data_IF_457484505103
#
_entry.id   IF_457484505103
#
_cell.length_a   1.000
_cell.length_b   1.000
_cell.length_c   1.000
_cell.angle_alpha   90.00
_cell.angle_beta   90.00
_cell.angle_gamma   90.00
#
_symmetry.space_group_name_H-M   'P 1'
#
loop_
_entity.id
_entity.type
_entity.pdbx_description
1 polymer ?
#
# COMPACT_ATOMS: atom_id res chain seq x y z
N UNK A 1 -22.19 57.29 -13.99
CA UNK A 1 -23.57 56.26 -13.91
C UNK A 1 -22.69 54.84 -13.78
N UNK A 2 -22.18 53.74 -12.72
CA UNK A 2 -22.98 53.86 -11.68
C UNK A 2 -21.94 53.01 -10.62
N UNK A 3 -21.75 53.13 -9.62
CA UNK A 3 -21.29 52.65 -8.96
C UNK A 3 -22.46 51.10 -8.60
N UNK A 4 -21.74 49.87 -8.33
CA UNK A 4 -22.23 49.26 -7.14
C UNK A 4 -20.93 48.37 -7.00
N UNK A 5 -20.66 48.26 -6.17
CA UNK A 5 -20.19 47.18 -5.19
C UNK A 5 -20.94 45.92 -5.09
N UNK A 6 -20.16 44.86 -5.78
CA UNK A 6 -20.63 43.64 -5.39
C UNK A 6 -19.30 42.87 -4.47
N UNK A 7 -19.84 43.27 -3.21
CA UNK A 7 -19.46 42.48 -2.29
C UNK A 7 -19.29 40.86 -2.44
N UNK A 8 -18.37 40.21 -3.05
CA UNK A 8 -18.12 38.89 -2.52
C UNK A 8 -16.50 38.77 -1.79
N UNK A 9 -16.14 39.71 -1.78
CA UNK A 9 -15.34 39.13 -0.72
C UNK A 9 -15.41 38.21 0.09
N UNK A 10 -15.38 36.76 -0.27
CA UNK A 10 -15.64 35.85 0.96
C UNK A 10 -14.70 36.22 1.88
N UNK A 11 -14.69 36.60 3.12
CA UNK A 11 -14.74 36.39 4.23
C UNK A 11 -15.79 36.03 5.27
N UNK A 12 -15.35 34.32 4.58
CA UNK A 12 -15.53 33.00 5.04
C UNK A 12 -14.50 32.86 6.10
N UNK A 13 -14.20 33.55 7.09
CA UNK A 13 -13.74 32.81 8.04
C UNK A 13 -13.41 31.44 8.39
N UNK A 14 -13.32 30.44 7.47
CA UNK A 14 -13.27 29.26 7.08
C UNK A 14 -11.67 28.68 7.33
N UNK A 15 -10.93 29.50 8.08
CA UNK A 15 -9.81 28.69 8.60
C UNK A 15 -10.18 27.92 9.55
N UNK A 16 -10.68 26.84 9.49
CA UNK A 16 -10.90 26.06 10.76
C UNK A 16 -9.46 25.69 11.45
N UNK A 17 -9.09 25.51 12.74
CA UNK A 17 -7.99 25.98 13.69
C UNK A 17 -6.57 25.57 13.14
N UNK A 18 -5.45 25.80 13.32
CA UNK A 18 -4.62 25.38 13.11
C UNK A 18 -4.14 24.01 13.23
N UNK A 19 -3.99 23.51 12.33
CA UNK A 19 -3.75 21.80 12.42
C UNK A 19 -2.13 21.85 13.34
N UNK A 20 -2.16 20.80 14.53
CA UNK A 20 -0.99 20.37 15.37
C UNK A 20 -0.35 19.19 13.94
N UNK A 21 1.11 19.11 12.83
CA UNK A 21 1.23 18.50 11.84
C UNK A 21 1.83 16.93 12.73
N UNK A 22 2.05 16.95 13.82
CA UNK A 22 2.19 15.37 14.79
C UNK A 22 1.28 15.46 15.17
N UNK A 23 -0.36 15.55 15.48
CA UNK A 23 -1.40 15.12 15.45
C UNK A 23 -2.25 14.58 14.67
N UNK A 24 -1.80 14.76 13.15
CA UNK A 24 -2.35 14.33 11.83
C UNK A 24 -1.91 12.78 11.97
N UNK A 25 -3.35 12.52 11.75
CA UNK A 25 -2.98 10.63 11.57
C UNK A 25 -2.49 10.44 10.22
N UNK A 26 -3.28 10.94 9.33
CA UNK A 26 -3.03 10.72 7.81
C UNK A 26 -3.44 11.98 6.93
N UNK A 27 -2.62 11.78 5.89
CA UNK A 27 -3.05 12.56 4.84
C UNK A 27 -3.37 11.96 3.63
N UNK A 28 -3.97 12.51 2.81
CA UNK A 28 -4.75 11.94 1.48
C UNK A 28 -3.89 12.96 0.42
N UNK A 29 -3.70 12.69 -0.44
CA UNK A 29 -2.80 13.03 -1.33
C UNK A 29 -4.10 13.26 -2.98
N UNK A 30 -4.28 13.63 -3.69
CA UNK A 30 -4.83 13.17 -5.15
C UNK A 30 -4.34 14.07 -6.16
N UNK A 31 -3.91 13.48 -7.45
CA UNK A 31 -2.99 14.31 -8.99
C UNK A 31 -3.75 15.43 -9.09
N UNK A 32 -4.60 15.19 -9.05
CA UNK A 32 -5.12 16.84 -9.85
C UNK A 32 -6.10 17.21 -8.91
N UNK A 33 -5.79 18.07 -7.66
CA UNK A 33 -5.83 18.77 -6.62
C UNK A 33 -5.02 19.50 -6.65
N UNK A 34 -5.34 20.76 -6.14
CA UNK A 34 -4.13 21.94 -5.41
C UNK A 34 -4.22 21.93 -3.92
N UNK A 35 -3.23 22.15 -3.85
CA UNK A 35 -3.50 22.75 -2.01
C UNK A 35 -4.17 24.17 -1.56
N UNK A 36 -4.79 23.87 -0.24
CA UNK A 36 -5.20 24.77 0.17
C UNK A 36 -4.03 25.79 0.82
N UNK A 37 -3.62 27.02 0.17
CA UNK A 37 -2.92 28.20 0.85
C UNK A 37 -3.53 29.27 1.30
N UNK A 38 -2.47 29.89 2.57
CA UNK A 38 -2.74 31.02 2.96
C UNK A 38 -2.28 32.44 2.12
N UNK A 39 -1.05 32.12 2.33
CA UNK A 39 0.20 32.75 2.00
C UNK A 39 1.01 32.40 0.71
N UNK A 40 0.78 31.26 0.28
CA UNK A 40 1.53 30.93 -0.97
C UNK A 40 0.68 30.52 -2.04
N UNK A 41 1.14 30.31 -3.05
CA UNK A 41 0.45 30.27 -4.26
C UNK A 41 -0.03 28.46 -4.32
N UNK A 42 -1.34 28.34 -4.82
CA UNK A 42 -1.66 26.78 -5.17
C UNK A 42 -0.75 25.78 -5.83
N UNK A 43 -0.38 24.46 -5.01
CA UNK A 43 0.42 23.57 -6.22
C UNK A 43 -0.43 22.44 -5.90
N UNK A 44 0.21 21.59 -7.15
CA UNK A 44 -0.37 20.32 -7.18
C UNK A 44 -0.30 19.10 -5.50
N UNK A 45 -1.48 18.65 -5.35
CA UNK A 45 -1.08 18.10 -4.00
C UNK A 45 -0.02 17.02 -3.92
N UNK A 46 0.28 16.24 -5.03
CA UNK A 46 0.72 15.39 -5.50
C UNK A 46 2.00 15.68 -6.79
N UNK A 47 3.10 15.16 -6.83
CA UNK A 47 3.76 14.98 -8.11
C UNK A 47 5.17 14.04 -8.06
N UNK A 48 5.22 13.24 -9.25
CA UNK A 48 6.25 12.22 -9.21
C UNK A 48 7.07 13.56 -10.03
N UNK A 49 8.65 12.70 -9.24
CA UNK A 49 10.01 13.44 -9.94
C UNK A 49 11.00 12.64 -10.51
N UNK A 50 10.50 11.03 -11.05
CA UNK A 50 11.44 10.27 -11.83
C UNK A 50 10.54 10.34 -13.27
N UNK A 51 9.26 10.33 -13.56
CA UNK A 51 8.28 10.06 -14.35
C UNK A 51 6.97 10.56 -14.24
N UNK A 52 5.92 10.35 -15.56
CA UNK A 52 4.55 10.44 -15.38
C UNK A 52 4.44 8.65 -14.96
N UNK A 53 3.90 8.53 -13.46
CA UNK A 53 2.74 6.92 -13.28
C UNK A 53 1.84 7.58 -13.40
N UNK A 54 0.86 6.38 -13.38
CA UNK A 54 -0.48 6.04 -13.10
C UNK A 54 -1.24 6.45 -11.97
N UNK A 55 -0.35 6.59 -11.11
CA UNK A 55 -0.80 6.52 -9.70
C UNK A 55 -1.94 8.27 -9.63
N UNK A 56 -2.78 7.36 -8.99
CA UNK A 56 -4.28 8.86 -8.46
C UNK A 56 -4.28 9.45 -7.47
N UNK A 57 -4.09 7.91 -6.65
CA UNK A 57 -4.16 8.66 -5.36
C UNK A 57 -3.37 7.88 -4.29
N UNK A 58 -2.74 8.80 -3.09
CA UNK A 58 -1.34 7.89 -2.39
C UNK A 58 -2.17 8.26 -0.96
N UNK A 59 -2.19 7.91 0.23
CA UNK A 59 -2.81 8.02 1.46
C UNK A 59 -0.87 7.62 2.20
N UNK A 60 -1.13 8.97 3.50
CA UNK A 60 0.40 8.93 4.03
C UNK A 60 0.03 8.63 5.32
N UNK A 61 0.27 7.73 6.33
CA UNK A 61 0.06 7.53 7.81
C UNK A 61 0.98 8.16 8.17
N UNK A 62 0.37 8.74 9.20
CA UNK A 62 1.54 9.38 10.23
C UNK A 62 2.16 7.83 11.41
N UNK A 63 3.24 7.74 11.47
CA UNK A 63 3.63 6.44 12.32
C UNK A 63 4.34 6.91 13.71
N UNK A 64 4.36 8.21 14.20
CA UNK A 64 4.84 8.00 15.63
C UNK A 64 6.40 7.74 16.12
N UNK A 65 7.02 8.16 16.15
CA UNK A 65 8.08 9.32 16.39
C UNK A 65 9.63 9.15 16.24
N UNK A 66 10.50 10.04 15.89
CA UNK A 66 11.54 10.75 16.10
C UNK A 66 11.97 12.18 16.42
N UNK A 67 11.77 12.58 17.63
CA UNK A 67 12.41 13.59 17.91
C UNK A 67 11.71 14.90 17.63
N UNK A 68 10.15 14.87 17.66
CA UNK A 68 9.60 16.17 17.00
C UNK A 68 8.67 16.36 15.91
N UNK A 69 9.53 15.57 15.08
CA UNK A 69 8.36 15.53 13.82
C UNK A 69 7.57 14.38 13.19
N UNK A 70 6.23 14.60 12.27
CA UNK A 70 6.08 13.37 12.04
C UNK A 70 6.40 12.60 10.88
N UNK A 71 6.88 10.84 11.24
CA UNK A 71 7.06 10.12 9.97
C UNK A 71 6.08 9.61 9.07
N UNK A 72 6.10 9.93 8.29
CA UNK A 72 4.74 9.58 7.07
C UNK A 72 5.32 8.18 7.09
N UNK A 73 4.58 7.26 6.21
CA UNK A 73 4.68 6.07 5.99
C UNK A 73 3.36 6.23 4.81
N UNK A 74 3.45 6.11 3.26
CA UNK A 74 2.91 6.48 1.87
C UNK A 74 2.45 5.54 1.28
N UNK A 75 1.49 5.02 1.18
CA UNK A 75 0.83 4.06 -0.10
C UNK A 75 0.11 4.21 -0.85
N UNK A 76 0.02 3.86 -2.21
CA UNK A 76 -0.74 4.31 -3.31
C UNK A 76 -2.52 3.72 -2.78
N UNK A 77 -3.44 4.06 -3.37
CA UNK A 77 -4.93 3.72 -2.67
C UNK A 77 -5.27 2.67 -4.23
N UNK A 78 -4.80 3.41 -5.10
CA UNK A 78 -5.33 2.69 -6.68
C UNK A 78 -4.09 1.73 -7.31
N UNK A 79 -2.66 1.75 -7.09
CA UNK A 79 -1.69 0.73 -7.37
C UNK A 79 -1.24 0.51 -6.57
N UNK A 80 -1.60 -0.66 -5.96
CA UNK A 80 -1.27 -1.07 -4.41
C UNK A 80 0.48 -1.87 -4.95
N UNK A 81 0.86 -2.07 -5.97
CA UNK A 81 2.39 -2.64 -6.12
C UNK A 81 3.12 -1.50 -6.40
N UNK A 82 2.69 -0.34 -6.31
CA UNK A 82 3.78 1.01 -6.67
C UNK A 82 4.46 1.14 -5.02
N UNK A 83 5.73 0.96 -5.27
CA UNK A 83 6.35 1.49 -3.36
C UNK A 83 6.90 2.94 -3.71
N UNK A 84 5.87 3.81 -2.64
CA UNK A 84 6.34 5.08 -2.86
C UNK A 84 7.90 5.39 -1.66
N UNK A 85 8.67 5.95 -2.39
CA UNK A 85 9.92 6.32 -1.93
C UNK A 85 10.44 7.77 -1.99
N UNK A 86 11.51 7.75 -1.52
CA UNK A 86 12.19 9.39 -1.43
C UNK A 86 11.36 10.12 -1.26
N UNK A 87 10.29 10.05 -0.83
CA UNK A 87 9.36 11.13 -0.52
C UNK A 87 9.40 12.17 0.15
N UNK A 88 9.49 13.45 0.02
CA UNK A 88 9.07 14.37 0.78
C UNK A 88 7.48 14.91 0.69
N UNK A 89 7.24 15.77 2.15
CA UNK A 89 5.72 16.18 2.79
C UNK A 89 6.16 17.38 3.24
N UNK A 90 5.71 18.55 2.14
CA UNK A 90 5.94 20.06 3.12
C UNK A 90 4.66 20.50 2.77
N UNK A 91 3.80 20.93 4.07
CA UNK A 91 2.71 21.89 4.54
C UNK A 91 3.36 23.12 4.58
N UNK A 92 2.06 24.26 4.71
CA UNK A 92 2.10 25.59 4.44
C UNK A 92 1.96 25.84 6.36
N UNK A 93 3.02 26.64 6.74
CA UNK A 93 3.00 27.00 8.11
C UNK A 93 2.05 27.89 8.47
N UNK A 94 1.31 27.87 9.79
CA UNK A 94 0.26 28.34 9.95
C UNK A 94 0.39 30.08 9.81
N UNK A 95 1.70 30.17 10.89
CA UNK A 95 2.61 31.76 11.70
C UNK A 95 4.22 31.41 11.54
N UNK A 96 4.82 32.22 12.01
CA UNK A 96 6.24 32.63 12.07
C UNK A 96 6.68 31.78 12.79
N UNK A 97 5.92 31.71 13.91
CA UNK A 97 6.28 31.57 15.41
C UNK A 97 6.10 30.59 15.92
N UNK A 98 5.79 29.08 15.40
CA UNK A 98 5.74 27.83 15.61
C UNK A 98 6.17 26.74 14.59
N UNK A 99 7.06 25.84 14.41
CA UNK A 99 7.08 24.87 13.34
C UNK A 99 6.17 23.86 13.60
N UNK A 100 5.40 23.62 14.13
CA UNK A 100 4.20 22.31 14.15
C UNK A 100 2.78 22.92 13.63
N UNK A 101 2.54 24.20 13.41
CA UNK A 101 1.22 24.76 12.97
C UNK A 101 1.24 24.71 11.46
N UNK A 102 0.46 24.01 10.94
CA UNK A 102 0.30 24.31 9.19
C UNK A 102 -1.38 24.57 9.29
N UNK A 103 -1.44 25.13 7.96
CA UNK A 103 -3.02 25.03 7.45
C UNK A 103 -3.34 23.97 6.81
N UNK A 104 -4.14 23.88 7.01
CA UNK A 104 -5.20 22.59 6.98
C UNK A 104 -5.24 22.51 5.35
N UNK A 105 -4.82 21.06 4.84
CA UNK A 105 -5.34 21.06 3.58
C UNK A 105 -3.89 21.47 2.62
N UNK A 106 -3.50 22.45 3.28
CA UNK A 106 -1.75 23.07 2.29
C UNK A 106 -0.85 22.26 1.84
N UNK A 107 -0.53 20.65 3.02
CA UNK A 107 0.53 19.43 2.15
C UNK A 107 0.40 19.36 1.11
N UNK A 108 1.32 19.03 0.14
CA UNK A 108 1.72 18.54 -0.75
C UNK A 108 2.60 17.68 -0.72
N UNK A 109 2.70 16.46 -1.39
CA UNK A 109 3.87 15.16 -1.61
C UNK A 109 4.42 15.54 -2.92
N UNK A 110 6.04 15.48 -2.94
CA UNK A 110 7.11 14.86 -4.06
C UNK A 110 7.44 13.43 -3.90
N UNK A 111 7.46 12.59 -5.10
CA UNK A 111 7.51 11.32 -4.22
C UNK A 111 8.46 11.18 -5.80
N UNK A 112 9.35 9.54 -5.48
CA UNK A 112 9.53 8.90 -6.67
C UNK A 112 8.52 7.64 -6.69
N UNK A 113 8.09 6.81 -7.41
CA UNK A 113 7.16 5.54 -7.70
C UNK A 113 8.58 4.49 -8.06
N UNK A 114 8.67 3.38 -7.58
CA UNK A 114 8.93 2.04 -7.63
C UNK A 114 8.07 1.08 -7.84
N UNK A 115 7.79 0.41 -8.93
CA UNK A 115 7.56 -0.58 -9.34
C UNK A 115 8.25 -1.74 -9.11
N UNK A 116 8.50 -2.52 -7.90
CA UNK A 116 9.51 -3.89 -8.29
C UNK A 116 9.20 -4.81 -9.22
N UNK A 117 10.28 -5.02 -9.59
CA UNK A 117 10.60 -5.70 -11.01
C UNK A 117 10.36 -5.70 -12.16
N UNK A 118 10.22 -4.49 -13.17
CA UNK A 118 10.46 -3.17 -13.96
C UNK A 118 11.68 -3.89 -14.87
N UNK A 119 12.67 -4.62 -14.84
CA UNK A 119 13.60 -5.22 -15.43
C UNK A 119 14.01 -6.22 -15.67
N UNK A 120 12.81 -7.62 -15.90
CA UNK A 120 13.07 -9.04 -16.49
C UNK A 120 11.37 -8.89 -16.66
N UNK A 121 11.41 -8.60 -17.92
CA UNK A 121 10.77 -9.20 -18.93
C UNK A 121 8.99 -8.74 -18.67
N UNK A 122 8.17 -7.23 -18.88
CA UNK A 122 7.11 -6.62 -19.00
C UNK A 122 6.29 -7.49 -19.88
N UNK A 123 6.47 -8.63 -20.96
CA UNK A 123 5.69 -9.52 -20.92
C UNK A 123 4.85 -10.41 -20.66
N UNK A 124 6.11 -11.18 -19.84
CA UNK A 124 5.35 -12.16 -18.60
C UNK A 124 4.28 -11.73 -17.84
N UNK A 125 4.94 -10.47 -16.92
CA UNK A 125 3.94 -9.53 -16.39
C UNK A 125 2.65 -9.05 -16.85
N UNK A 126 2.15 -8.41 -18.04
CA UNK A 126 1.26 -8.16 -19.09
C UNK A 126 0.63 -9.33 -19.38
N UNK A 127 1.03 -10.70 -19.49
CA UNK A 127 0.07 -11.38 -19.45
C UNK A 127 -0.34 -12.16 -17.88
N UNK A 128 0.42 -12.26 -17.35
CA UNK A 128 -0.04 -12.75 -16.02
C UNK A 128 -1.21 -11.59 -15.18
N UNK A 129 -0.84 -10.49 -15.64
CA UNK A 129 -1.91 -9.66 -15.50
C UNK A 129 -3.22 -9.87 -16.54
N UNK A 130 -3.29 -9.76 -17.63
CA UNK A 130 -4.16 -9.99 -18.83
C UNK A 130 -4.89 -11.21 -17.93
N UNK A 131 -4.04 -12.85 -17.14
CA UNK A 131 -4.88 -13.93 -17.47
C UNK A 131 -5.34 -13.74 -15.71
N UNK A 132 -4.84 -12.74 -14.79
CA UNK A 132 -5.71 -12.35 -13.46
C UNK A 132 -7.01 -11.41 -13.95
N UNK A 133 -7.06 -10.74 -15.04
CA UNK A 133 -8.22 -10.21 -14.84
C UNK A 133 -9.38 -10.72 -14.99
N UNK A 134 -9.32 -12.10 -15.73
CA UNK A 134 -10.31 -12.78 -15.75
C UNK A 134 -10.72 -13.61 -14.88
N UNK A 135 -9.84 -14.02 -13.52
CA UNK A 135 -10.22 -14.47 -12.28
C UNK A 135 -11.08 -13.33 -11.40
N UNK A 136 -10.64 -12.31 -12.03
CA UNK A 136 -12.04 -11.40 -10.68
C UNK A 136 -13.75 -11.88 -10.67
N UNK A 137 -13.93 -12.45 -12.20
CA UNK A 137 -15.04 -12.93 -12.58
C UNK A 137 -15.51 -13.84 -11.28
N UNK A 138 -14.82 -15.05 -10.69
CA UNK A 138 -14.63 -16.14 -9.64
C UNK A 138 -15.29 -15.46 -8.66
N UNK A 139 -14.85 -14.32 -8.32
CA UNK A 139 -14.90 -13.29 -6.78
C UNK A 139 -16.35 -12.68 -7.01
N UNK A 140 -17.16 -12.34 -5.62
CA UNK A 140 -18.31 -11.75 -5.55
C UNK A 140 -18.35 -10.84 -4.30
N UNK A 141 -17.61 -9.77 -4.23
CA UNK A 141 -17.53 -8.95 -2.87
C UNK A 141 -15.76 -9.88 -2.35
N UNK A 142 -15.35 -10.03 -3.13
CA UNK A 142 -13.68 -10.93 -2.49
C UNK A 142 -14.78 -12.87 -1.93
N UNK A 143 -15.77 -12.90 -2.11
CA UNK A 143 -16.34 -14.14 -1.59
C UNK A 143 -16.44 -14.85 -3.03
N UNK A 144 -15.70 -15.73 -2.86
CA UNK A 144 -16.00 -17.26 -4.34
C UNK A 144 -17.56 -17.79 -4.53
N UNK A 145 -17.76 -17.85 -6.41
CA UNK A 145 -19.17 -17.69 -6.22
C UNK A 145 -19.25 -19.45 -7.17
N UNK A 146 -18.29 -20.10 -7.88
CA UNK A 146 -18.23 -21.25 -8.63
C UNK A 146 -16.86 -21.64 -8.99
N UNK A 147 -16.41 -22.76 -9.34
CA UNK A 147 -15.52 -23.60 -9.72
C UNK A 147 -14.91 -23.74 -11.21
N UNK A 148 -16.31 -23.81 -12.03
CA UNK A 148 -16.25 -23.91 -13.35
C UNK A 148 -16.17 -22.95 -14.25
N UNK A 149 -14.94 -23.66 -14.86
CA UNK A 149 -13.92 -23.03 -15.76
C UNK A 149 -12.96 -22.06 -15.36
N UNK A 150 -12.53 -22.23 -14.14
CA UNK A 150 -11.01 -21.83 -13.39
C UNK A 150 -10.18 -22.66 -13.96
N UNK A 151 -8.87 -21.59 -14.17
CA UNK A 151 -7.61 -22.70 -14.23
C UNK A 151 -6.35 -22.21 -13.68
N UNK A 152 -5.87 -23.15 -13.28
CA UNK A 152 -4.77 -23.35 -12.30
C UNK A 152 -3.72 -21.65 -12.40
N UNK A 153 -2.68 -21.73 -11.65
CA UNK A 153 -1.82 -20.75 -12.09
C UNK A 153 -0.21 -21.73 -11.74
N UNK A 154 0.46 -21.96 -12.31
CA UNK A 154 2.23 -21.89 -12.08
C UNK A 154 2.57 -21.50 -10.70
N UNK A 155 2.66 -21.82 -10.33
CA UNK A 155 3.74 -21.44 -8.79
C UNK A 155 4.69 -20.36 -8.83
N UNK A 156 5.28 -20.77 -10.18
CA UNK A 156 7.08 -20.09 -10.43
C UNK A 156 6.88 -19.38 -11.53
N UNK A 157 5.79 -18.85 -11.67
CA UNK A 157 4.89 -17.65 -12.48
C UNK A 157 4.19 -16.61 -11.62
N UNK A 158 4.18 -16.89 -10.74
CA UNK A 158 3.92 -15.64 -9.55
C UNK A 158 5.01 -15.23 -8.88
N UNK A 159 4.54 -13.75 -9.61
CA UNK A 159 6.11 -12.37 -9.65
C UNK A 159 5.98 -12.25 -8.16
N UNK A 160 4.60 -12.06 -7.03
CA UNK A 160 4.59 -11.55 -5.94
C UNK A 160 2.88 -12.14 -5.61
N UNK A 161 3.04 -11.91 -4.40
CA UNK A 161 1.80 -12.61 -3.29
C UNK A 161 1.48 -11.18 -2.29
N UNK A 162 0.39 -10.99 -2.28
CA UNK A 162 0.05 -9.88 -0.88
C UNK A 162 -1.23 -10.43 -0.34
N UNK A 163 -0.34 -10.28 0.93
CA UNK A 163 -1.54 -11.31 2.15
C UNK A 163 -2.23 -9.66 3.04
N UNK A 164 -3.59 -9.97 3.21
CA UNK A 164 -3.73 -9.18 4.33
C UNK A 164 -4.37 -9.78 5.74
N UNK A 165 -5.00 -9.65 6.68
CA UNK A 165 -4.83 -10.15 7.49
C UNK A 165 -6.33 -10.33 8.02
N UNK A 166 -6.82 -9.52 7.45
CA UNK A 166 -8.37 -9.98 7.23
C UNK A 166 -9.04 -10.49 6.22
N UNK A 167 -8.10 -11.17 5.35
CA UNK A 167 -8.85 -11.92 3.98
C UNK A 167 -8.54 -13.50 4.46
N UNK A 168 -9.30 -13.86 3.70
CA UNK A 168 -9.35 -15.42 3.55
C UNK A 168 -8.57 -15.95 2.31
N UNK A 169 -8.08 -17.09 2.40
CA UNK A 169 -7.74 -18.26 0.84
C UNK A 169 -8.91 -18.35 0.41
N UNK A 170 -8.67 -18.99 -0.64
CA UNK A 170 -9.55 -19.72 -1.63
C UNK A 170 -9.34 -21.27 -1.51
N UNK A 171 -10.38 -22.08 -2.14
CA UNK A 171 -10.17 -23.46 -2.22
C UNK A 171 -11.11 -24.53 -2.99
N UNK A 172 -10.52 -25.13 -3.66
CA UNK A 172 -10.91 -26.07 -4.62
C UNK A 172 -11.77 -27.44 -3.16
N UNK A 173 -11.32 -27.64 -2.34
CA UNK A 173 -11.96 -28.34 -1.44
C UNK A 173 -13.02 -28.06 -0.43
N UNK A 174 -13.66 -26.52 -0.47
CA UNK A 174 -14.11 -25.92 0.76
C UNK A 174 -13.64 -25.60 1.88
N UNK A 175 -12.23 -25.75 2.45
CA UNK A 175 -11.44 -24.92 2.95
C UNK A 175 -10.55 -24.28 3.33
N UNK A 176 -11.35 -23.47 3.93
CA UNK A 176 -10.84 -21.66 3.76
C UNK A 176 -9.83 -21.73 5.47
N UNK A 177 -9.11 -20.75 4.84
CA UNK A 177 -7.37 -20.14 5.56
C UNK A 177 -7.70 -18.92 6.11
N UNK A 178 -7.11 -18.36 6.70
CA UNK A 178 -6.72 -16.68 6.88
C UNK A 178 -5.53 -16.84 6.10
N UNK A 179 -5.09 -15.79 5.60
CA UNK A 179 -3.94 -15.52 4.41
C UNK A 179 -3.13 -15.38 5.29
N UNK A 180 -2.81 -14.65 6.79
CA UNK A 180 -1.91 -14.60 7.71
C UNK A 180 -2.02 -15.27 9.01
N UNK A 181 -1.32 -16.02 9.08
CA UNK A 181 -0.80 -16.74 10.50
C UNK A 181 -0.10 -16.36 11.12
N UNK A 182 0.09 -15.67 12.35
CA UNK A 182 0.65 -15.75 13.32
C UNK A 182 1.31 -17.36 13.83
N UNK A 183 2.66 -17.14 13.77
CA UNK A 183 3.04 -18.71 14.09
C UNK A 183 3.41 -18.82 16.12
N UNK A 184 3.28 -19.86 16.77
CA UNK A 184 3.71 -19.50 18.34
C UNK A 184 4.55 -18.61 18.79
N UNK A 185 4.14 -17.66 19.44
CA UNK A 185 4.61 -16.74 20.48
C UNK A 185 5.39 -15.38 19.72
N UNK A 186 4.69 -15.37 18.50
CA UNK A 186 4.95 -14.05 17.75
C UNK A 186 4.57 -13.07 18.83
N UNK A 187 5.06 -11.82 18.40
CA UNK A 187 4.50 -10.73 18.92
C UNK A 187 4.12 -9.29 17.87
N UNK A 188 3.78 -9.25 16.92
CA UNK A 188 2.64 -8.49 16.79
C UNK A 188 2.32 -8.79 15.34
N UNK A 189 1.28 -8.58 14.99
CA UNK A 189 0.28 -9.17 13.60
C UNK A 189 0.17 -8.10 13.06
N UNK A 190 1.09 -7.72 11.98
CA UNK A 190 0.74 -6.60 10.43
C UNK A 190 -0.82 -6.63 10.13
N UNK A 191 -0.92 -5.49 9.80
CA UNK A 191 -2.24 -5.61 8.57
C UNK A 191 -2.16 -6.36 7.24
N UNK A 192 -0.83 -6.10 6.88
CA UNK A 192 -0.01 -6.47 5.39
C UNK A 192 1.03 -7.36 5.51
N UNK A 193 1.04 -8.25 4.19
CA UNK A 193 2.41 -8.76 4.50
C UNK A 193 2.75 -8.78 2.69
N UNK A 194 3.69 -8.67 2.26
CA UNK A 194 4.53 -8.46 0.52
C UNK A 194 5.10 -9.53 0.72
N UNK A 195 4.96 -10.75 -0.13
CA UNK A 195 6.55 -11.50 -0.71
C UNK A 195 6.48 -11.90 -1.78
N UNK A 196 7.96 -11.45 -2.38
CA UNK A 196 7.89 -11.17 -3.62
C UNK A 196 9.21 -12.86 -3.57
N UNK A 197 8.84 -13.20 -5.39
CA UNK A 197 9.20 -14.71 -5.77
C UNK A 197 10.83 -13.96 -6.05
N UNK A 198 11.59 -14.54 -5.29
CA UNK A 198 13.50 -14.01 -5.50
C UNK A 198 13.79 -15.14 -6.08
N UNK A 199 12.99 -16.37 -6.87
CA UNK A 199 14.06 -17.35 -7.79
C UNK A 199 13.39 -18.82 -7.37
N UNK A 200 14.39 -19.71 -7.57
CA UNK A 200 13.88 -21.03 -7.52
C UNK A 200 15.67 -21.70 -7.00
N UNK A 201 15.67 -22.32 -5.37
CA UNK A 201 16.68 -23.02 -4.79
C UNK A 201 16.20 -24.45 -4.56
N UNK A 202 16.82 -25.55 -4.28
CA UNK A 202 16.97 -27.18 -3.76
C UNK A 202 15.32 -27.25 -4.13
N UNK A 203 14.46 -26.99 -5.33
CA UNK A 203 13.49 -27.79 -5.47
C UNK A 203 12.06 -26.75 -5.40
N UNK A 204 12.48 -25.70 -4.26
CA UNK A 204 11.56 -25.23 -3.84
C UNK A 204 11.64 -23.48 -4.75
N UNK A 205 10.55 -22.91 -4.76
CA UNK A 205 10.28 -21.15 -4.77
C UNK A 205 10.85 -20.67 -3.74
N UNK A 206 11.81 -19.37 -4.05
CA UNK A 206 12.44 -18.85 -2.41
C UNK A 206 11.14 -17.61 -2.49
N UNK A 207 10.78 -17.12 -1.77
CA UNK A 207 9.80 -15.87 -1.12
C UNK A 207 10.44 -14.85 -0.21
N UNK A 208 10.63 -14.10 -1.11
CA UNK A 208 11.22 -12.74 -0.11
C UNK A 208 10.07 -12.11 0.59
N UNK A 209 9.46 -11.86 1.96
CA UNK A 209 8.36 -11.67 2.65
C UNK A 209 9.23 -9.90 3.42
N UNK A 210 8.14 -9.01 3.29
CA UNK A 210 8.11 -8.14 3.78
C UNK A 210 6.87 -7.29 4.50
N UNK A 211 7.01 -6.76 5.47
CA UNK A 211 5.75 -6.20 6.39
C UNK A 211 6.39 -4.86 7.46
N UNK A 212 5.06 -3.50 7.33
CA UNK A 212 5.77 -2.82 8.17
C UNK A 212 5.43 -3.38 9.56
N UNK A 213 7.00 -2.83 10.51
CA UNK A 213 7.35 -3.05 11.66
C UNK A 213 7.58 -1.61 12.35
N UNK A 214 7.52 -1.86 13.56
CA UNK A 214 8.42 -1.03 14.50
C UNK A 214 9.82 -1.48 14.93
N UNK A 215 10.68 -0.64 14.72
CA UNK A 215 12.18 -1.12 14.88
C UNK A 215 12.62 -2.32 16.02
N UNK A 216 11.23 -2.08 16.93
CA UNK A 216 11.41 -2.91 18.11
C UNK A 216 11.30 -4.45 17.73
N UNK A 217 10.57 -4.59 16.68
CA UNK A 217 10.61 -5.91 15.63
C UNK A 217 11.01 -6.47 14.64
N UNK A 218 10.65 -7.69 14.23
CA UNK A 218 11.80 -8.21 13.53
C UNK A 218 11.09 -9.05 12.33
N UNK A 219 10.72 -9.36 11.22
CA UNK A 219 10.19 -10.73 10.83
C UNK A 219 11.33 -11.28 10.86
N UNK A 220 11.10 -12.51 11.58
CA UNK A 220 12.14 -13.82 11.51
C UNK A 220 12.15 -14.87 10.54
N UNK A 221 10.56 -15.11 10.31
CA UNK A 221 10.54 -16.07 9.70
C UNK A 221 8.79 -15.86 8.90
N UNK A 222 9.18 -16.08 7.69
CA UNK A 222 7.84 -16.10 6.63
C UNK A 222 7.45 -17.11 5.95
N UNK A 223 6.60 -18.13 6.07
CA UNK A 223 6.55 -19.73 5.33
C UNK A 223 5.37 -19.56 4.24
N UNK A 224 6.00 -19.28 2.83
CA UNK A 224 4.52 -19.11 2.06
C UNK A 224 4.05 -20.42 1.70
N UNK A 225 2.59 -21.14 1.60
CA UNK A 225 1.67 -22.00 1.43
C UNK A 225 0.81 -21.77 0.32
N UNK A 226 0.36 -22.35 -0.92
CA UNK A 226 -0.98 -22.49 -1.45
C UNK A 226 -1.09 -24.04 -1.85
N UNK A 227 -2.32 -24.00 -2.11
CA UNK A 227 -3.22 -25.17 -2.31
C UNK A 227 -2.94 -25.50 -3.36
N UNK A 228 -2.36 -26.58 -3.76
CA UNK A 228 -1.94 -27.56 -4.94
C UNK A 228 -3.23 -27.85 -5.51
N UNK A 229 -3.06 -27.92 -6.62
CA UNK A 229 -4.54 -27.93 -7.72
C UNK A 229 -4.95 -29.45 -7.90
N UNK A 230 -4.20 -29.96 -8.18
CA UNK A 230 -4.16 -31.70 -8.39
C UNK A 230 -3.44 -32.28 -6.73
N UNK A 231 -2.90 -32.06 -5.90
CA UNK A 231 -2.73 -32.19 -4.58
C UNK A 231 -1.44 -31.38 -3.95
N UNK A 232 -1.04 -31.97 -2.77
CA UNK A 232 0.46 -31.30 -2.16
C UNK A 232 1.22 -31.36 -2.92
N UNK A 233 2.28 -30.29 -3.12
CA UNK A 233 3.47 -30.39 -3.99
C UNK A 233 3.35 -30.06 -5.58
N UNK A 234 2.23 -30.10 -5.82
CA UNK A 234 1.80 -29.45 -6.96
C UNK A 234 2.34 -28.29 -7.43
N UNK A 235 3.47 -28.00 -9.05
CA UNK A 235 3.53 -27.01 -9.46
C UNK A 235 2.22 -26.01 -9.58
N UNK A 236 1.69 -26.23 -9.89
CA UNK A 236 0.14 -25.64 -10.26
C UNK A 236 -1.06 -25.61 -8.98
N UNK A 237 -1.01 -24.32 -9.16
CA UNK A 237 -2.25 -24.11 -7.46
C UNK A 237 -3.40 -23.40 -7.63
N UNK A 238 -4.29 -23.87 -6.83
CA UNK A 238 -5.73 -23.24 -6.96
C UNK A 238 -5.24 -21.16 -6.68
N UNK A 239 -5.66 -20.64 -7.69
CA UNK A 239 -5.97 -19.33 -7.54
C UNK A 239 -6.27 -18.52 -6.45
N UNK A 240 -5.62 -17.65 -5.80
CA UNK A 240 -6.03 -17.16 -4.44
C UNK A 240 -5.75 -17.65 -3.10
N UNK A 241 -5.33 -19.41 -3.28
CA UNK A 241 -4.89 -19.97 -2.10
C UNK A 241 -3.86 -20.08 -1.22
N UNK A 242 -2.91 -18.85 -1.54
CA UNK A 242 -1.58 -18.58 -1.06
C UNK A 242 -2.04 -18.09 0.67
N UNK A 243 -1.59 -18.63 1.80
CA UNK A 243 -1.62 -17.81 2.70
C UNK A 243 0.56 -18.14 3.26
N UNK A 244 0.43 -16.89 4.13
CA UNK A 244 1.77 -17.22 4.68
C UNK A 244 1.87 -17.33 6.30
N UNK A 245 2.41 -18.12 6.75
CA UNK A 245 2.66 -17.82 8.47
C UNK A 245 3.62 -17.42 9.09
N UNK A 246 3.89 -16.50 9.78
CA UNK A 246 4.93 -15.85 10.05
C UNK A 246 5.63 -15.89 11.39
N UNK A 247 6.36 -15.65 11.70
CA UNK A 247 6.92 -15.15 12.91
C UNK A 247 7.88 -13.87 13.19
N UNK A 248 7.27 -13.01 14.04
CA UNK A 248 7.65 -11.64 14.66
C UNK A 248 8.10 -11.59 15.80
N UNK A 249 9.77 -11.03 16.18
CA UNK A 249 9.33 -11.08 17.75
C UNK A 249 10.60 -9.52 17.74
N UNK A 250 10.64 -9.36 18.75
CA UNK A 250 11.44 -8.25 19.42
C UNK A 250 12.59 -8.10 18.57
N UNK A 251 13.27 -7.35 18.54
CA UNK A 251 14.36 -6.91 17.75
C UNK A 251 15.09 -6.77 19.08
N UNK A 252 16.44 -7.51 19.26
CA UNK A 252 17.29 -7.42 20.01
C UNK A 252 18.29 -6.21 19.54
N UNK A 253 18.38 -5.42 20.67
CA UNK A 253 19.43 -3.98 20.58
C UNK A 253 20.29 -4.50 21.29
#
# INVERSE_FOLDING_TARGET
YFYSQNDNVYTDNYFEKPQIINQIKNLTFNKHMFTRNIKQSPVLQMQNRQTSDDIQTINCNNTNYLFGQPKWHCVSLDQPFAQIINYVITCEGWDTKMDFKIVEGSCSLKYDSFYPNHQKNNQQYENFNNQYQDLSKFYQNGVYKQASGMKPLKLSNIPMLVFQKTATTTSLKNEYFKQMNPQPGNKFEPEYMTCENIGYYNGAIQWQCQTFLDKKYSLVRADVSCEGWNGPGDEYIVPGSCMVNYLIRKSKY
#
